data_IF_470992041530
#
_entry.id   IF_470992041530
#
_cell.length_a   1.000
_cell.length_b   1.000
_cell.length_c   1.000
_cell.angle_alpha   90.00
_cell.angle_beta   90.00
_cell.angle_gamma   90.00
#
_symmetry.space_group_name_H-M   'P 1'
#
loop_
_entity.id
_entity.type
_entity.pdbx_description
1 polymer ?
#
# COMPACT_ATOMS: atom_id res chain seq x y z
N UNK A 1 46.71 -0.92 54.48
CA UNK A 1 45.82 -1.36 54.58
C UNK A 1 45.15 -1.50 53.04
N UNK A 2 45.17 -2.81 52.03
CA UNK A 2 44.64 -2.83 50.85
C UNK A 2 44.09 -4.11 50.01
N UNK A 3 43.36 -5.13 50.88
CA UNK A 3 43.00 -5.89 50.09
C UNK A 3 40.97 -5.52 50.18
N UNK A 4 40.59 -4.92 49.94
CA UNK A 4 38.76 -4.99 49.48
C UNK A 4 38.94 -4.09 47.73
N UNK A 5 39.54 -3.62 47.66
CA UNK A 5 39.17 -3.08 46.07
C UNK A 5 39.69 -4.53 44.66
N UNK A 6 40.13 -5.67 45.16
CA UNK A 6 40.32 -6.69 44.09
C UNK A 6 39.16 -7.61 44.17
N UNK A 7 38.25 -8.15 45.47
CA UNK A 7 37.11 -8.79 45.65
C UNK A 7 35.80 -8.53 44.71
N UNK A 8 35.80 -6.98 44.63
CA UNK A 8 34.91 -6.35 44.12
C UNK A 8 34.60 -7.04 42.49
N UNK A 9 35.85 -6.53 41.83
CA UNK A 9 35.95 -6.27 40.32
C UNK A 9 35.30 -7.85 39.81
N UNK A 10 36.77 -8.90 40.80
CA UNK A 10 36.25 -10.49 40.21
C UNK A 10 35.16 -11.07 40.21
N UNK A 11 34.13 -10.18 41.48
CA UNK A 11 32.64 -10.78 41.33
C UNK A 11 31.46 -10.19 39.80
N UNK A 12 31.99 -8.71 39.48
CA UNK A 12 31.25 -8.00 38.42
C UNK A 12 31.59 -8.87 37.28
N UNK A 13 33.23 -9.03 37.19
CA UNK A 13 33.39 -10.00 35.80
C UNK A 13 32.79 -11.58 35.45
N UNK A 14 32.52 -11.86 36.65
CA UNK A 14 31.77 -13.35 36.35
C UNK A 14 30.15 -12.95 36.31
N UNK A 15 29.83 -12.15 37.03
CA UNK A 15 28.14 -11.70 36.52
C UNK A 15 27.82 -11.59 34.88
N UNK A 16 28.67 -11.20 34.41
CA UNK A 16 29.26 -10.17 33.06
C UNK A 16 29.37 -11.70 32.30
N UNK A 17 29.53 -12.66 32.86
CA UNK A 17 30.21 -13.81 32.32
C UNK A 17 28.89 -14.52 32.04
N UNK A 18 28.33 -14.88 33.59
CA UNK A 18 26.97 -15.27 33.06
C UNK A 18 26.13 -14.98 32.45
N UNK A 19 25.67 -13.62 32.39
CA UNK A 19 24.81 -12.97 31.54
C UNK A 19 25.08 -13.16 30.05
N UNK A 20 26.57 -13.24 29.67
CA UNK A 20 26.59 -13.26 28.73
C UNK A 20 26.44 -14.84 27.58
N UNK A 21 26.63 -15.61 28.65
CA UNK A 21 26.42 -17.21 28.33
C UNK A 21 24.85 -17.69 28.95
N UNK A 22 23.73 -16.60 28.96
CA UNK A 22 22.25 -16.62 29.08
C UNK A 22 21.85 -16.44 27.54
N UNK A 23 22.50 -15.05 27.58
CA UNK A 23 21.91 -14.42 26.04
C UNK A 23 22.16 -15.47 25.25
N UNK A 24 23.63 -16.10 24.90
CA UNK A 24 24.10 -16.96 23.31
C UNK A 24 22.42 -18.10 24.03
N UNK A 25 22.56 -18.69 24.85
CA UNK A 25 22.02 -19.99 24.96
C UNK A 25 20.35 -19.35 24.07
N UNK A 26 19.80 -18.32 24.95
CA UNK A 26 18.29 -17.52 24.30
C UNK A 26 18.39 -17.68 22.72
N UNK A 27 19.79 -17.20 22.29
CA UNK A 27 19.72 -16.71 20.34
C UNK A 27 19.56 -18.37 19.80
N UNK A 28 20.09 -19.42 20.10
CA UNK A 28 20.12 -20.98 19.63
C UNK A 28 18.92 -21.53 19.72
N UNK A 29 17.98 -21.24 20.63
CA UNK A 29 16.80 -22.27 20.42
C UNK A 29 16.07 -21.44 19.50
N UNK A 30 15.49 -20.02 19.72
CA UNK A 30 14.72 -19.30 18.99
C UNK A 30 15.22 -19.18 17.29
N UNK A 31 16.46 -19.47 16.81
CA UNK A 31 16.34 -19.60 16.08
C UNK A 31 16.30 -20.84 15.55
N UNK A 32 16.83 -22.16 16.06
CA UNK A 32 16.35 -23.61 16.00
C UNK A 32 14.71 -23.79 15.72
N UNK A 33 13.69 -22.85 16.53
CA UNK A 33 12.37 -22.67 16.40
C UNK A 33 11.79 -21.98 15.22
N UNK A 34 12.65 -20.96 14.98
CA UNK A 34 12.53 -19.88 13.86
C UNK A 34 12.64 -21.27 11.91
N UNK A 35 13.73 -21.94 12.35
CA UNK A 35 14.11 -22.55 10.99
C UNK A 35 13.04 -24.13 11.13
N UNK A 36 13.04 -24.69 12.21
CA UNK A 36 11.48 -25.52 12.04
C UNK A 36 10.66 -24.86 11.62
N UNK A 37 10.00 -23.68 12.19
CA UNK A 37 8.92 -22.96 11.24
C UNK A 37 9.19 -22.43 9.93
N UNK A 38 10.08 -22.28 9.40
CA UNK A 38 10.13 -22.03 8.03
C UNK A 38 10.26 -23.08 6.88
N UNK A 39 11.32 -24.10 7.60
CA UNK A 39 11.13 -25.57 7.08
C UNK A 39 9.88 -26.34 6.62
N UNK A 40 9.00 -25.71 7.71
CA UNK A 40 7.58 -26.35 7.70
C UNK A 40 6.31 -25.84 7.11
N UNK A 41 6.60 -24.71 6.73
CA UNK A 41 6.15 -23.69 5.69
C UNK A 41 6.51 -23.80 4.74
N UNK A 42 7.82 -24.49 4.12
CA UNK A 42 8.31 -24.90 2.72
C UNK A 42 7.52 -25.40 2.17
N UNK A 43 6.03 -25.39 1.60
CA UNK A 43 5.51 -26.39 0.35
C UNK A 43 3.92 -26.51 1.23
N UNK A 44 3.33 -25.99 1.95
CA UNK A 44 2.33 -25.75 2.12
C UNK A 44 1.31 -25.04 1.14
N UNK A 45 1.43 -25.62 -0.26
CA UNK A 45 0.37 -24.91 -1.54
C UNK A 45 -0.18 -24.72 -0.80
N UNK A 46 -0.76 -23.32 -0.26
CA UNK A 46 -1.94 -22.75 -0.68
C UNK A 46 -2.99 -22.37 -1.36
N UNK A 47 -3.67 -23.42 -1.59
CA UNK A 47 -4.14 -23.75 -3.03
C UNK A 47 -5.64 -22.81 -2.79
N UNK A 48 -5.29 -21.98 -3.31
CA UNK A 48 -5.85 -20.81 -3.23
C UNK A 48 -7.56 -20.41 -4.41
N UNK A 49 -8.21 -22.25 -3.81
CA UNK A 49 -9.47 -22.85 -4.74
C UNK A 49 -10.77 -21.65 -4.76
N UNK A 50 -10.56 -20.23 -4.28
CA UNK A 50 -11.23 -18.89 -4.00
C UNK A 50 -10.36 -17.39 -4.93
N UNK A 51 -9.10 -17.45 -5.36
CA UNK A 51 -8.69 -16.33 -6.13
C UNK A 51 -8.92 -16.05 -7.06
N UNK A 52 -10.41 -16.40 -7.66
CA UNK A 52 -10.38 -15.12 -9.08
C UNK A 52 -9.79 -14.40 -8.86
N UNK A 53 -8.53 -14.78 -9.57
CA UNK A 53 -7.37 -13.29 -10.27
C UNK A 53 -8.33 -11.97 -9.99
N UNK A 54 -8.00 -11.37 -8.51
CA UNK A 54 -8.99 -9.74 -8.50
C UNK A 54 -7.98 -8.99 -9.76
N UNK A 55 -8.88 -8.72 -10.74
CA UNK A 55 -8.11 -8.17 -11.80
C UNK A 55 -7.88 -6.68 -11.02
N UNK A 56 -6.55 -6.08 -11.13
CA UNK A 56 -6.24 -5.02 -10.29
C UNK A 56 -6.98 -3.89 -10.87
N UNK A 57 -7.42 -4.00 -12.52
CA UNK A 57 -8.01 -3.08 -13.10
C UNK A 57 -9.47 -2.60 -12.75
N UNK A 58 -9.96 -3.79 -12.08
CA UNK A 58 -11.21 -3.66 -11.54
C UNK A 58 -11.47 -2.87 -10.45
N UNK A 59 -10.67 -2.79 -9.56
CA UNK A 59 -10.69 -1.75 -8.27
C UNK A 59 -10.15 -1.16 -7.76
N UNK A 60 -9.20 -0.49 -8.19
CA UNK A 60 -8.02 -0.02 -8.05
C UNK A 60 -7.92 2.02 -9.27
N UNK A 61 -8.13 1.75 -10.38
CA UNK A 61 -7.94 2.28 -11.54
C UNK A 61 -9.08 2.93 -11.91
N UNK A 62 -9.22 4.80 -11.68
CA UNK A 62 -9.59 5.23 -12.08
C UNK A 62 -9.66 5.19 -13.59
N UNK A 63 -10.78 5.02 -14.67
CA UNK A 63 -10.71 5.26 -15.84
C UNK A 63 -10.20 6.83 -16.08
N UNK A 64 -9.71 6.79 -17.37
CA UNK A 64 -8.86 8.36 -18.20
C UNK A 64 -10.14 8.94 -18.39
N UNK A 65 -11.35 8.65 -18.68
CA UNK A 65 -12.77 9.34 -19.07
C UNK A 65 -13.20 10.25 -17.66
N UNK A 66 -13.07 9.28 -16.36
CA UNK A 66 -13.44 9.57 -15.25
C UNK A 66 -12.09 10.66 -14.71
N UNK A 67 -11.12 10.30 -14.73
CA UNK A 67 -10.22 11.24 -14.53
C UNK A 67 -10.13 12.62 -14.79
N UNK A 68 -10.64 12.96 -16.58
CA UNK A 68 -10.58 13.66 -17.30
C UNK A 68 -12.00 14.45 -16.42
N UNK A 69 -12.97 13.85 -16.25
CA UNK A 69 -14.71 14.54 -15.72
C UNK A 69 -14.01 15.29 -14.44
N UNK A 70 -13.01 14.37 -13.55
CA UNK A 70 -13.02 15.03 -12.43
C UNK A 70 -11.87 16.27 -12.63
N UNK A 71 -10.79 16.21 -13.62
CA UNK A 71 -10.27 17.50 -13.66
C UNK A 71 -11.26 19.07 -14.51
N UNK A 72 -12.35 18.38 -15.30
CA UNK A 72 -13.31 19.67 -15.59
C UNK A 72 -13.69 19.89 -14.48
N UNK A 73 -14.31 18.62 -13.53
CA UNK A 73 -15.28 19.11 -12.64
C UNK A 73 -14.67 20.19 -11.29
N UNK A 74 -13.42 19.99 -10.75
CA UNK A 74 -12.70 20.48 -10.14
C UNK A 74 -11.64 22.34 -10.82
N UNK A 75 -11.54 21.96 -11.67
CA UNK A 75 -11.51 23.85 -12.91
C UNK A 75 -12.78 24.98 -12.24
N UNK A 76 -11.70 25.58 -11.42
CA UNK A 76 -12.55 27.10 -10.90
C UNK A 76 -13.08 27.09 -9.24
N UNK A 77 -13.47 25.60 -9.14
CA UNK A 77 -14.04 25.46 -7.50
C UNK A 77 -13.30 25.69 -6.15
N UNK A 78 -11.61 26.03 -6.64
CA UNK A 78 -10.84 25.46 -5.37
C UNK A 78 -10.80 24.56 -4.50
N UNK A 79 -11.62 23.80 -4.67
CA UNK A 79 -12.10 22.47 -4.28
C UNK A 79 -11.55 21.07 -4.34
N UNK A 80 -10.62 20.97 -5.76
CA UNK A 80 -9.91 19.89 -6.10
C UNK A 80 -8.39 20.26 -7.07
N UNK A 81 -7.89 21.51 -6.55
CA UNK A 81 -6.59 21.77 -7.01
C UNK A 81 -5.21 21.72 -7.33
N UNK A 82 -5.79 19.88 -7.32
CA UNK A 82 -4.41 19.02 -7.78
C UNK A 82 -4.57 18.38 -8.83
N UNK A 83 -5.69 18.01 -9.12
CA UNK A 83 -5.31 17.00 -10.53
C UNK A 83 -5.43 17.83 -12.14
N UNK A 84 -4.08 17.46 -12.76
CA UNK A 84 -3.72 18.22 -13.77
C UNK A 84 -3.49 16.91 -15.05
N UNK A 85 -4.16 17.27 -16.08
CA UNK A 85 -3.68 16.25 -17.35
C UNK A 85 -2.00 16.99 -17.81
N UNK A 86 -1.12 16.53 -17.96
CA UNK A 86 0.24 16.62 -18.76
C UNK A 86 0.77 15.36 -19.60
N UNK A 87 1.17 15.28 -20.43
CA UNK A 87 1.89 15.01 -21.14
C UNK A 87 3.58 14.56 -21.26
N UNK A 88 3.82 13.31 -21.24
CA UNK A 88 5.10 13.10 -20.53
C UNK A 88 6.01 12.56 -21.62
N UNK A 89 7.07 13.03 -22.36
CA UNK A 89 7.79 12.39 -23.29
C UNK A 89 9.16 11.74 -22.02
N UNK A 90 9.03 10.33 -23.06
CA UNK A 90 9.62 8.90 -22.33
C UNK A 90 10.15 8.11 -22.98
N UNK A 91 11.49 7.82 -22.65
CA UNK A 91 12.74 7.38 -24.00
C UNK A 91 12.52 5.83 -22.59
N UNK A 92 11.97 4.54 -23.81
CA UNK A 92 12.15 3.28 -23.52
C UNK A 92 12.89 2.23 -24.27
N UNK A 93 13.31 1.95 -23.24
CA UNK A 93 14.43 0.68 -23.59
C UNK A 93 13.53 -0.57 -23.88
N UNK A 94 13.44 -1.53 -24.83
CA UNK A 94 12.56 -2.58 -25.35
C UNK A 94 13.94 -4.16 -25.81
N UNK A 95 13.71 -5.07 -24.97
CA UNK A 95 14.05 -6.15 -25.78
C UNK A 95 13.85 -6.70 -27.05
N UNK A 96 14.85 -7.23 -27.61
CA UNK A 96 14.27 -7.43 -29.47
C UNK A 96 13.41 -8.28 -29.70
N UNK A 97 12.93 -9.26 -28.58
CA UNK A 97 11.90 -9.88 -28.63
C UNK A 97 10.97 -9.54 -28.99
N UNK A 98 10.67 -8.30 -28.59
CA UNK A 98 9.36 -7.26 -28.62
C UNK A 98 9.46 -6.35 -29.99
N UNK A 99 10.34 -6.79 -30.79
CA UNK A 99 10.21 -6.11 -32.27
C UNK A 99 9.24 -5.99 -32.71
N UNK A 100 8.33 -6.66 -32.65
CA UNK A 100 6.52 -6.98 -33.54
C UNK A 100 6.15 -5.64 -32.70
N UNK A 101 5.42 -4.86 -34.08
CA UNK A 101 5.14 -3.37 -33.75
C UNK A 101 3.75 -3.70 -32.79
N UNK A 102 3.03 -4.85 -32.47
CA UNK A 102 1.88 -5.10 -31.33
C UNK A 102 2.81 -5.18 -30.19
N UNK A 103 3.44 -6.54 -30.25
CA UNK A 103 4.02 -6.49 -29.15
C UNK A 103 5.10 -5.34 -28.30
N UNK A 104 5.40 -4.74 -29.19
CA UNK A 104 6.06 -2.92 -28.91
C UNK A 104 5.28 -2.36 -27.61
N UNK A 105 4.07 -2.09 -28.64
CA UNK A 105 2.55 -1.23 -27.96
C UNK A 105 2.14 -2.16 -26.75
N UNK A 106 1.83 -3.03 -27.13
CA UNK A 106 1.58 -3.67 -25.43
C UNK A 106 2.64 -3.42 -24.20
N UNK A 107 3.96 -3.86 -24.98
CA UNK A 107 4.33 -3.62 -23.83
C UNK A 107 4.72 -2.14 -23.29
N UNK A 108 4.47 -1.08 -24.05
CA UNK A 108 4.40 0.38 -23.99
C UNK A 108 3.68 0.80 -23.35
N UNK A 109 2.56 0.19 -23.29
CA UNK A 109 1.06 0.22 -22.57
C UNK A 109 1.31 -0.33 -21.32
N UNK A 110 1.78 -1.33 -20.89
CA UNK A 110 1.95 -1.84 -19.49
C UNK A 110 2.88 -1.42 -19.24
N UNK A 111 4.26 -0.89 -19.37
CA UNK A 111 4.94 0.14 -18.60
C UNK A 111 4.44 1.21 -18.37
N UNK A 112 3.19 1.97 -19.53
CA UNK A 112 2.97 3.47 -18.86
C UNK A 112 1.52 2.86 -17.38
N UNK A 113 1.18 2.12 -17.79
CA UNK A 113 -0.05 1.66 -16.64
C UNK A 113 0.53 1.46 -15.51
N UNK A 114 1.65 0.97 -15.42
CA UNK A 114 2.50 0.52 -14.46
C UNK A 114 3.19 1.78 -13.68
N UNK A 115 2.79 2.68 -14.17
CA UNK A 115 2.89 4.31 -13.53
C UNK A 115 1.96 4.50 -12.55
N UNK A 116 0.75 3.95 -12.60
CA UNK A 116 -0.21 4.61 -11.74
C UNK A 116 -0.40 4.07 -10.76
N UNK A 117 -0.93 5.08 -9.96
CA UNK A 117 -0.18 4.99 -8.29
C UNK A 117 1.25 5.74 -7.69
N UNK A 118 1.76 5.91 -8.50
CA UNK A 118 3.01 6.25 -8.27
C UNK A 118 3.38 7.36 -8.27
N UNK A 119 4.16 8.04 -7.34
CA UNK A 119 4.90 9.21 -7.56
C UNK A 119 5.68 9.45 -8.80
N UNK A 120 5.59 10.55 -9.59
CA UNK A 120 6.99 10.82 -10.79
C UNK A 120 7.40 12.12 -10.06
N UNK A 121 8.76 12.46 -10.43
CA UNK A 121 9.04 13.59 -10.22
C UNK A 121 9.06 14.79 -11.26
N UNK A 122 9.31 14.03 -12.48
CA UNK A 122 8.65 14.88 -13.80
C UNK A 122 7.90 15.56 -13.91
N UNK A 123 6.16 14.83 -13.44
CA UNK A 123 5.40 14.72 -13.41
C UNK A 123 4.30 15.88 -12.33
N UNK A 124 5.78 16.15 -11.22
CA UNK A 124 5.61 16.41 -10.26
C UNK A 124 4.18 16.26 -9.04
N UNK A 125 3.64 14.73 -9.37
CA UNK A 125 2.93 14.40 -8.77
C UNK A 125 2.60 12.90 -8.77
N UNK A 126 1.27 12.23 -8.35
CA UNK A 126 0.85 10.65 -9.10
C UNK A 126 0.13 10.70 -9.72
N UNK A 127 0.40 9.73 -10.35
CA UNK A 127 -0.56 9.07 -11.87
C UNK A 127 -1.23 8.80 -11.36
N UNK A 128 -2.69 9.53 -11.67
CA UNK A 128 -4.00 9.09 -11.39
C UNK A 128 -4.45 7.76 -12.77
N UNK A 129 -4.35 8.66 -13.57
CA UNK A 129 -4.41 7.69 -14.93
C UNK A 129 -3.82 7.48 -15.96
N UNK A 130 -3.85 6.43 -16.92
CA UNK A 130 -3.23 6.59 -18.28
C UNK A 130 -4.30 7.03 -19.51
N UNK A 131 -3.57 7.80 -20.58
CA UNK A 131 -4.17 8.07 -21.36
C UNK A 131 -4.04 7.48 -22.86
N UNK A 132 -3.96 8.14 -23.84
CA UNK A 132 -3.27 7.57 -25.07
C UNK A 132 -1.43 8.05 -25.04
N UNK A 133 -0.79 7.02 -26.10
CA UNK A 133 0.52 6.92 -26.21
C UNK A 133 0.56 6.91 -27.61
N UNK A 134 1.27 7.93 -27.84
CA UNK A 134 1.65 8.03 -29.22
C UNK A 134 3.46 7.86 -29.25
N UNK A 135 3.68 7.02 -29.85
CA UNK A 135 4.88 6.74 -30.52
C UNK A 135 5.52 8.13 -31.14
N UNK A 136 7.16 8.61 -31.02
CA UNK A 136 7.37 10.13 -31.25
C UNK A 136 8.87 10.09 -31.94
N UNK A 137 9.08 8.91 -32.31
CA UNK A 137 10.00 8.40 -32.48
C UNK A 137 10.38 7.11 -33.43
N UNK A 138 11.10 7.49 -34.56
CA UNK A 138 11.69 5.96 -35.06
C UNK A 138 12.07 4.57 -34.13
N UNK A 139 12.19 3.69 -34.10
CA UNK A 139 13.22 2.58 -33.18
C UNK A 139 14.23 3.13 -33.52
N UNK A 140 15.32 2.95 -32.54
CA UNK A 140 16.82 2.91 -32.64
C UNK A 140 17.42 1.79 -32.21
N UNK A 141 18.24 1.11 -32.13
CA UNK A 141 19.24 0.25 -32.00
C UNK A 141 20.52 1.11 -31.86
N UNK A 142 21.22 1.16 -30.33
CA UNK A 142 22.03 1.92 -29.99
C UNK A 142 23.52 0.22 -30.29
N UNK A 143 25.08 0.80 -30.86
CA UNK A 143 25.94 -0.16 -30.90
C UNK A 143 26.07 -1.21 -29.49
N UNK A 144 26.27 -1.97 -28.94
CA UNK A 144 26.56 -3.11 -28.25
C UNK A 144 25.32 -3.42 -27.03
N UNK A 145 24.10 -2.67 -27.16
CA UNK A 145 23.04 -2.70 -26.56
C UNK A 145 21.54 -3.88 -26.99
N UNK A 146 22.03 -4.82 -26.41
CA UNK A 146 20.66 -5.99 -27.27
C UNK A 146 19.47 -5.28 -26.56
N UNK A 147 18.94 -4.46 -27.17
CA UNK A 147 17.51 -3.53 -26.77
C UNK A 147 17.29 -2.46 -27.90
N UNK A 148 16.24 -1.87 -28.45
CA UNK A 148 16.25 -1.10 -29.23
C UNK A 148 15.23 -0.35 -28.01
N UNK A 149 15.55 1.28 -28.92
CA UNK A 149 15.09 2.48 -28.06
C UNK A 149 13.89 3.29 -28.50
N UNK A 150 13.28 3.71 -28.23
CA UNK A 150 11.44 4.08 -28.22
C UNK A 150 11.63 5.52 -27.83
N UNK A 151 10.91 7.03 -28.26
CA UNK A 151 10.06 7.80 -27.22
C UNK A 151 8.97 7.78 -27.53
N UNK A 152 8.54 8.11 -26.78
CA UNK A 152 7.12 7.76 -26.65
C UNK A 152 6.25 9.17 -26.04
N UNK A 153 5.37 9.40 -25.99
CA UNK A 153 5.03 10.45 -25.37
C UNK A 153 3.28 10.06 -24.96
N UNK A 154 3.67 10.01 -23.29
CA UNK A 154 2.56 9.58 -22.59
C UNK A 154 1.70 10.58 -21.94
N UNK A 155 0.47 10.49 -22.84
CA UNK A 155 -1.00 11.25 -21.50
C UNK A 155 -1.09 10.78 -20.56
N UNK A 156 -1.00 11.41 -19.39
CA UNK A 156 -1.29 11.05 -18.29
C UNK A 156 -2.55 12.03 -17.15
N UNK A 157 -3.25 11.49 -16.30
CA UNK A 157 -3.77 12.86 -15.31
C UNK A 157 -3.06 12.87 -13.83
N UNK A 158 -2.44 13.69 -13.87
CA UNK A 158 -1.92 13.54 -12.59
C UNK A 158 -2.42 14.29 -11.37
N UNK A 159 -2.09 14.17 -10.23
CA UNK A 159 -2.63 14.09 -8.90
C UNK A 159 -1.29 15.20 -8.60
N UNK A 160 -1.38 16.04 -7.77
CA UNK A 160 -0.64 17.34 -7.25
C UNK A 160 -1.02 17.80 -6.05
N UNK A 161 -1.25 16.94 -4.84
CA UNK A 161 -1.96 17.65 -3.89
C UNK A 161 -1.26 19.12 -3.24
N UNK A 162 -2.12 19.63 -3.18
CA UNK A 162 -1.79 21.58 -2.46
C UNK A 162 -1.80 21.69 -1.26
N UNK A 163 -1.48 22.09 -0.37
CA UNK A 163 -1.52 22.86 0.80
C UNK A 163 -2.36 23.36 1.24
N UNK A 164 -3.02 22.91 2.89
CA UNK A 164 -4.08 22.76 3.01
C UNK A 164 -5.60 22.94 2.12
N UNK A 165 -5.38 22.07 0.86
CA UNK A 165 -6.68 21.56 0.70
C UNK A 165 -7.59 20.79 1.03
N UNK A 166 -8.48 20.65 0.68
CA UNK A 166 -9.54 19.38 1.62
C UNK A 166 -9.63 18.54 0.35
N UNK A 167 -9.40 17.30 0.66
CA UNK A 167 -9.55 16.08 -0.30
C UNK A 167 -10.89 15.36 0.12
N UNK A 168 -11.64 14.88 -0.17
CA UNK A 168 -12.34 13.71 -0.13
C UNK A 168 -11.79 12.10 0.06
N UNK A 169 -11.88 11.47 1.22
CA UNK A 169 -10.99 10.19 1.56
C UNK A 169 -11.98 9.37 2.12
N UNK A 170 -11.90 8.16 1.64
CA UNK A 170 -12.72 6.34 2.51
C UNK A 170 -11.64 6.11 3.57
N UNK A 171 -12.01 5.81 4.35
CA UNK A 171 -11.19 5.41 5.51
C UNK A 171 -11.51 4.03 5.21
N UNK A 172 -10.48 3.19 5.15
CA UNK A 172 -9.69 1.65 5.46
C UNK A 172 -9.67 1.33 6.52
N UNK A 173 -8.86 2.03 7.86
CA UNK A 173 -8.58 1.36 8.71
C UNK A 173 -8.29 2.42 9.50
N UNK A 174 -9.15 2.27 11.13
CA UNK A 174 -9.13 2.76 12.07
C UNK A 174 -8.29 2.00 13.32
N UNK A 175 -7.01 2.78 13.91
CA UNK A 175 -6.28 1.96 15.14
C UNK A 175 -6.10 2.92 16.09
N UNK A 176 -5.79 2.99 16.97
CA UNK A 176 -5.60 3.83 18.41
C UNK A 176 -4.54 4.57 18.12
N UNK A 177 -4.66 5.66 18.02
CA UNK A 177 -4.15 7.05 17.47
C UNK A 177 -4.18 7.11 15.91
N UNK A 178 -4.56 6.76 15.18
CA UNK A 178 -4.00 6.74 14.02
C UNK A 178 -5.27 6.12 12.72
N UNK A 179 -5.38 6.73 11.64
CA UNK A 179 -6.98 6.96 10.17
C UNK A 179 -6.08 6.91 9.34
N UNK A 180 -6.08 5.87 8.82
CA UNK A 180 -5.54 5.52 6.99
C UNK A 180 -6.82 5.40 6.23
N UNK A 181 -6.91 6.52 5.15
CA UNK A 181 -7.80 6.84 4.29
C UNK A 181 -7.42 6.97 3.07
N UNK A 182 -8.40 6.41 2.09
CA UNK A 182 -7.29 6.57 0.48
C UNK A 182 -8.54 7.24 0.17
N UNK A 183 -7.87 8.27 -0.57
CA UNK A 183 -8.36 10.11 -1.53
C UNK A 183 -7.86 8.47 -3.38
N UNK A 184 -9.27 9.28 -3.53
CA UNK A 184 -9.37 9.02 -4.91
C UNK A 184 -9.39 7.09 -5.35
N UNK A 185 -9.91 5.93 -4.10
CA UNK A 185 -9.35 5.05 -3.89
C UNK A 185 -7.64 4.29 -5.00
N UNK A 186 -7.01 5.77 -4.82
CA UNK A 186 -5.28 4.76 -5.03
C UNK A 186 -4.48 5.70 -3.96
N UNK A 187 -4.86 7.22 -3.87
CA UNK A 187 -3.32 7.59 -3.16
C UNK A 187 -3.76 7.29 -1.13
N UNK A 188 -3.15 6.59 -0.45
CA UNK A 188 -3.32 6.24 1.14
C UNK A 188 -2.80 7.96 2.25
N UNK A 189 -3.71 7.90 2.65
CA UNK A 189 -3.26 9.59 3.45
C UNK A 189 -3.59 9.09 5.22
N UNK A 190 -2.20 8.97 5.74
CA UNK A 190 -2.40 9.42 6.94
C UNK A 190 -2.78 10.47 7.81
N UNK A 191 -3.77 9.88 9.06
CA UNK A 191 -3.97 11.16 9.39
C UNK A 191 -3.52 10.55 10.99
N UNK A 192 -3.36 12.00 11.78
CA UNK A 192 -3.52 11.76 13.32
C UNK A 192 -5.00 11.55 13.76
N UNK A 193 -5.14 10.73 14.90
CA UNK A 193 -6.66 10.59 15.09
C UNK A 193 -7.29 11.76 16.30
N UNK A 194 -7.24 13.11 16.25
CA UNK A 194 -8.08 14.21 16.61
C UNK A 194 -9.16 13.98 17.26
N UNK A 195 -9.33 15.22 18.59
CA UNK A 195 -10.64 14.73 18.94
C UNK A 195 -12.15 14.71 18.57
N UNK A 196 -11.72 15.87 17.47
CA UNK A 196 -12.88 15.62 16.76
C UNK A 196 -13.41 14.23 15.53
N UNK A 197 -11.91 13.71 15.42
CA UNK A 197 -12.80 12.44 14.61
C UNK A 197 -13.35 11.36 15.74
N UNK A 198 -12.67 11.26 17.04
CA UNK A 198 -13.07 10.37 18.14
C UNK A 198 -14.41 11.14 18.37
N UNK A 199 -14.95 12.54 18.35
CA UNK A 199 -16.56 12.80 18.64
C UNK A 199 -17.52 12.20 17.68
N UNK A 200 -16.84 12.25 16.17
CA UNK A 200 -17.86 11.66 15.10
C UNK A 200 -17.89 10.39 14.63
N UNK A 201 -16.79 9.67 15.76
CA UNK A 201 -17.52 8.12 15.84
C UNK A 201 -16.68 7.57 13.87
N UNK A 202 -15.36 7.83 13.88
CA UNK A 202 -15.09 7.50 12.34
C UNK A 202 -15.09 5.91 12.29
N UNK A 203 -15.19 5.60 11.29
CA UNK A 203 -15.54 3.94 11.14
C UNK A 203 -14.85 3.50 10.22
N UNK A 204 -15.00 2.05 9.77
CA UNK A 204 -14.30 1.54 8.06
C UNK A 204 -14.97 1.92 7.20
N UNK A 205 -14.75 2.59 6.03
CA UNK A 205 -15.65 2.95 4.96
C UNK A 205 -16.06 3.69 5.10
N UNK A 206 -16.27 4.91 6.24
CA UNK A 206 -16.46 6.16 5.69
C UNK A 206 -15.92 6.54 4.91
N UNK A 207 -17.08 7.98 4.46
CA UNK A 207 -16.04 8.92 3.31
C UNK A 207 -15.90 10.35 4.34
N UNK A 208 -14.99 11.18 4.34
CA UNK A 208 -14.35 11.96 5.25
C UNK A 208 -13.51 13.10 4.58
N UNK A 209 -13.67 14.31 4.94
CA UNK A 209 -12.71 15.84 4.33
C UNK A 209 -11.34 15.51 5.35
N UNK A 210 -10.34 15.36 4.49
CA UNK A 210 -8.82 15.91 4.86
C UNK A 210 -8.33 16.90 4.18
N UNK A 211 -7.99 17.41 5.50
CA UNK A 211 -7.21 18.49 4.70
C UNK A 211 -5.85 18.33 4.82
N UNK A 212 -5.13 18.27 3.50
CA UNK A 212 -3.32 17.98 3.10
C UNK A 212 -2.36 19.02 3.68
N UNK A 213 -1.99 18.54 4.96
CA UNK A 213 -0.42 19.09 5.34
C UNK A 213 0.52 18.51 4.78
N UNK A 214 1.12 17.55 4.41
CA UNK A 214 2.66 17.20 4.00
C UNK A 214 2.55 15.65 3.48
N UNK A 215 3.77 15.37 2.33
CA UNK A 215 3.83 14.80 1.67
C UNK A 215 5.06 13.85 1.78
N UNK A 216 5.20 12.16 2.26
CA UNK A 216 6.55 11.61 2.33
C UNK A 216 6.67 11.06 0.84
N UNK A 217 7.56 11.09 0.29
CA UNK A 217 7.88 10.04 -0.92
C UNK A 217 9.33 9.45 -0.73
N UNK A 218 8.75 7.94 -0.54
CA UNK A 218 10.00 7.13 -0.39
C UNK A 218 10.35 6.39 -1.71
N UNK A 219 10.99 6.37 -2.47
CA UNK A 219 11.47 6.12 -4.12
C UNK A 219 10.26 6.54 -4.89
N UNK A 220 9.25 6.28 -5.13
CA UNK A 220 7.89 5.99 -5.96
C UNK A 220 6.53 5.80 -5.37
N UNK A 221 6.53 5.27 -4.18
CA UNK A 221 5.66 5.09 -2.85
C UNK A 221 5.45 6.57 -2.16
N UNK A 222 4.00 7.23 -2.63
CA UNK A 222 3.81 8.21 -2.00
C UNK A 222 2.81 8.28 -1.13
N UNK A 223 2.88 8.90 0.46
CA UNK A 223 1.80 8.86 1.65
C UNK A 223 1.74 10.10 1.77
N UNK A 224 0.64 10.62 1.92
CA UNK A 224 0.01 11.58 1.83
C UNK A 224 -0.04 12.26 3.63
N UNK A 225 -0.14 12.68 4.51
CA UNK A 225 -0.16 13.71 5.64
C UNK A 225 -1.22 14.31 5.85
N UNK A 226 -2.23 14.89 6.43
CA UNK A 226 -3.37 15.64 6.63
C UNK A 226 -3.38 15.08 8.25
N UNK A 227 -4.59 16.31 8.53
CA UNK A 227 -5.54 16.45 9.36
C UNK A 227 -6.85 15.96 9.02
N UNK A 228 -7.68 15.54 9.79
CA UNK A 228 -9.28 15.34 9.92
C UNK A 228 -9.93 16.75 10.08
N UNK A 229 -11.24 16.87 8.97
CA UNK A 229 -11.76 18.15 8.96
C UNK A 229 -12.66 18.09 8.93
N UNK A 230 -13.73 16.71 8.82
CA UNK A 230 -14.92 16.31 9.17
C UNK A 230 -15.54 15.24 8.30
N UNK A 231 -16.39 14.97 8.76
CA UNK A 231 -17.19 13.30 7.91
C UNK A 231 -18.27 13.98 7.09
N UNK A 232 -18.44 13.35 5.22
CA UNK A 232 -19.26 13.81 4.54
C UNK A 232 -20.42 12.63 4.40
N UNK A 233 -20.16 11.33 4.61
CA UNK A 233 -20.98 10.58 4.54
C UNK A 233 -20.63 9.10 5.68
N UNK A 234 -21.69 8.95 6.31
CA UNK A 234 -21.05 7.69 7.32
C UNK A 234 -21.90 6.32 6.70
N UNK A 235 -21.07 5.72 6.44
CA UNK A 235 -21.48 4.20 5.80
C UNK A 235 -22.25 3.81 6.86
N UNK A 236 -23.56 3.16 6.67
CA UNK A 236 -24.61 2.92 7.31
C UNK A 236 -24.18 1.39 7.25
N UNK A 237 -23.71 0.74 8.61
CA UNK A 237 -23.67 -0.91 8.53
C UNK A 237 -25.40 -1.32 9.13
N UNK A 238 -25.89 -2.03 7.91
CA UNK A 238 -26.85 -2.96 8.63
C UNK A 238 -26.17 -3.68 9.82
N UNK A 239 -26.33 -3.09 10.76
CA UNK A 239 -26.17 -4.52 11.93
C UNK A 239 -27.27 -5.55 11.55
N UNK A 240 -26.41 -7.07 11.12
CA UNK A 240 -27.05 -8.18 10.42
C UNK A 240 -25.71 -8.79 11.02
N UNK A 241 -24.89 -8.84 12.63
CA UNK A 241 -24.57 -9.95 12.98
C UNK A 241 -25.58 -10.18 13.62
N UNK A 242 -25.84 -11.58 13.52
CA UNK A 242 -27.02 -12.76 14.15
C UNK A 242 -26.04 -13.37 15.30
N UNK A 243 -25.96 -12.91 16.73
CA UNK A 243 -25.40 -13.76 17.47
C UNK A 243 -25.66 -15.25 17.05
N UNK A 244 -24.77 -16.01 16.62
CA UNK A 244 -24.55 -17.43 16.82
C UNK A 244 -24.43 -17.80 18.16
N UNK A 245 -25.33 -17.89 18.87
CA UNK A 245 -25.29 -18.73 20.58
C UNK A 245 -24.71 -20.04 19.93
N UNK A 246 -23.79 -20.36 21.00
CA UNK A 246 -23.01 -21.78 20.93
C UNK A 246 -24.24 -22.66 21.38
N UNK A 247 -24.78 -23.27 20.49
CA UNK A 247 -25.47 -24.70 21.08
C UNK A 247 -24.34 -25.58 21.76
N UNK A 248 -24.08 -25.79 22.82
CA UNK A 248 -23.79 -27.15 23.26
C UNK A 248 -24.46 -28.24 23.17
N UNK A 249 -23.67 -28.96 22.56
CA UNK A 249 -23.98 -30.75 22.01
C UNK A 249 -23.61 -30.86 23.43
N UNK A 250 -24.50 -31.12 24.14
CA UNK A 250 -24.54 -32.65 24.98
C UNK A 250 -24.22 -33.64 24.40
N UNK A 251 -23.34 -34.71 24.57
CA UNK A 251 -22.80 -35.93 24.23
C UNK A 251 -23.87 -37.03 25.25
N UNK A 252 -24.76 -37.12 24.39
CA UNK A 252 -25.30 -38.30 24.83
C UNK A 252 -25.41 -39.53 25.06
N UNK A 253 -25.06 -40.32 26.51
CA UNK A 253 -24.66 -41.69 26.52
C UNK A 253 -25.31 -42.63 25.87
N UNK A 254 -24.28 -43.52 24.77
CA UNK A 254 -24.83 -45.08 24.70
C UNK A 254 -24.42 -46.01 25.60
N UNK A 255 -25.95 -46.28 26.27
CA UNK A 255 -25.25 -47.46 27.02
C UNK A 255 -25.33 -48.80 26.21
N UNK A 256 -24.71 -49.51 27.03
CA UNK A 256 -24.62 -51.16 26.50
C UNK A 256 -25.19 -52.02 26.96
N UNK A 257 -26.01 -52.47 26.31
CA UNK A 257 -26.72 -54.05 26.51
C UNK A 257 -26.82 -55.03 25.33
N UNK A 258 -26.18 -55.95 25.19
CA UNK A 258 -26.29 -57.36 25.56
C UNK A 258 -27.91 -58.00 25.45
N UNK A 259 -27.79 -58.65 24.45
CA UNK A 259 -28.75 -59.94 24.65
C UNK A 259 -28.07 -60.65 23.31
#
# INVERSE_FOLDING_TARGET
MGKRKLKTVEKEEAEISQKTKRIKLNDGENREKSEKYRVATQGVNITNKKNKKMDFVENCELTFEQALKLTETNRGKGKGGGIVRKQLLKHISLPYHLTDKKAARTAIEFIARNTVGKYKKEANGIVVAVGDIKIVSPPRVIADQMVYHQDVLIEQVVFTPKLHDEYEAVVKLVQNGFIVAVVMNLVTVHLAQNEHAVADGVAENDRIMVKYSAMKIKSSLCQLHGTYSGIVEKNRVNNRTSFKEEEEEDFGEIDQCEE
#
